data_IF_878820502355
#
_entry.id   IF_878820502355
#
_cell.length_a   1.000
_cell.length_b   1.000
_cell.length_c   1.000
_cell.angle_alpha   90.00
_cell.angle_beta   90.00
_cell.angle_gamma   90.00
#
_symmetry.space_group_name_H-M   'P 1'
#
loop_
_entity.id
_entity.type
_entity.pdbx_description
1 polymer ?
#
# COMPACT_ATOMS: atom_id res chain seq x y z
N UNK A 1 4.95 -30.67 -12.10
CA UNK A 1 4.18 -30.38 -11.16
C UNK A 1 2.40 -29.80 -11.70
N UNK A 2 1.39 -30.60 -11.24
CA UNK A 2 0.12 -30.39 -11.95
C UNK A 2 -0.28 -28.98 -11.56
N UNK A 3 -0.39 -28.40 -12.37
CA UNK A 3 -0.87 -26.83 -12.19
C UNK A 3 -2.33 -26.76 -11.42
N UNK A 4 -2.61 -26.45 -9.73
CA UNK A 4 -4.02 -26.49 -9.42
C UNK A 4 -4.85 -25.90 -10.71
N UNK A 5 -5.74 -26.75 -10.85
CA UNK A 5 -6.86 -25.37 -11.43
C UNK A 5 -7.69 -24.69 -10.38
N UNK A 6 -7.11 -23.81 -10.53
CA UNK A 6 -7.97 -22.51 -9.62
C UNK A 6 -8.81 -22.08 -10.35
N UNK A 7 -10.35 -22.09 -9.81
CA UNK A 7 -11.11 -20.89 -10.68
C UNK A 7 -10.98 -19.31 -9.97
N UNK A 8 -11.01 -18.64 -11.08
CA UNK A 8 -10.59 -17.31 -10.52
C UNK A 8 -10.95 -16.31 -11.16
N UNK A 9 -11.75 -15.24 -10.40
CA UNK A 9 -12.74 -14.52 -11.17
C UNK A 9 -11.98 -12.76 -10.43
N UNK A 10 -11.77 -12.16 -11.45
CA UNK A 10 -11.27 -10.83 -11.62
C UNK A 10 -11.59 -9.77 -11.29
N UNK A 11 -11.84 -9.11 -10.41
CA UNK A 11 -12.27 -7.57 -10.28
C UNK A 11 -11.70 -6.24 -9.81
N UNK A 12 -11.75 -5.68 -10.58
CA UNK A 12 -11.44 -4.11 -10.96
C UNK A 12 -11.56 -3.56 -10.04
N UNK A 13 -11.08 -2.25 -9.16
CA UNK A 13 -11.82 -1.45 -8.53
C UNK A 13 -10.67 -0.26 -9.23
N UNK A 14 -11.72 0.69 -9.39
CA UNK A 14 -11.67 2.20 -9.94
C UNK A 14 -11.42 3.05 -9.30
N UNK A 15 -10.29 3.98 -9.77
CA UNK A 15 -10.16 5.43 -8.80
C UNK A 15 -11.37 6.10 -8.43
N UNK A 16 -12.38 5.75 -8.64
CA UNK A 16 -13.94 6.62 -8.71
C UNK A 16 -14.32 5.64 -7.51
N UNK A 17 -13.84 4.09 -7.11
CA UNK A 17 -14.16 3.41 -5.96
C UNK A 17 -15.26 2.71 -6.69
N UNK A 18 -15.59 2.51 -7.95
CA UNK A 18 -16.85 1.28 -8.41
C UNK A 18 -15.81 0.23 -8.54
N UNK A 19 -16.47 -0.80 -7.87
CA UNK A 19 -16.18 -2.39 -8.13
C UNK A 19 -16.49 -2.63 -9.77
N UNK A 20 -15.44 -3.52 -10.41
CA UNK A 20 -16.24 -4.21 -11.73
C UNK A 20 -15.84 -5.52 -11.77
N UNK A 21 -16.87 -6.55 -12.10
CA UNK A 21 -15.85 -7.94 -12.70
C UNK A 21 -15.70 -7.88 -14.08
N UNK A 22 -14.60 -8.35 -14.32
CA UNK A 22 -13.79 -8.41 -15.65
C UNK A 22 -13.43 -9.53 -15.91
N UNK A 23 -13.21 -10.14 -17.32
CA UNK A 23 -13.06 -10.78 -18.02
C UNK A 23 -11.32 -11.00 -17.42
N UNK A 24 -11.09 -12.51 -16.81
CA UNK A 24 -9.30 -13.25 -16.66
C UNK A 24 -8.93 -13.05 -18.23
N UNK A 25 -9.18 -12.87 -19.36
CA UNK A 25 -8.19 -12.17 -20.55
C UNK A 25 -8.11 -11.06 -20.74
N UNK A 26 -8.86 -10.07 -19.81
CA UNK A 26 -8.26 -8.75 -19.47
C UNK A 26 -7.16 -8.02 -19.26
N UNK A 27 -6.04 -7.08 -20.31
CA UNK A 27 -5.15 -7.12 -20.06
C UNK A 27 -4.78 -5.46 -19.34
N UNK A 28 -3.50 -4.66 -18.79
CA UNK A 28 -3.39 -3.65 -18.52
C UNK A 28 -3.83 -2.75 -19.49
N UNK A 29 -3.36 -2.32 -21.18
CA UNK A 29 -3.96 -1.68 -21.95
C UNK A 29 -5.09 -1.35 -21.84
N UNK A 30 -6.11 -2.44 -21.34
CA UNK A 30 -7.69 -2.14 -21.28
C UNK A 30 -7.96 -1.57 -20.45
N UNK A 31 -7.28 -0.71 -19.39
CA UNK A 31 -7.64 -0.31 -18.08
C UNK A 31 -7.32 1.03 -18.12
N UNK A 32 -6.80 1.51 -18.92
CA UNK A 32 -6.22 2.95 -19.61
C UNK A 32 -7.36 4.44 -19.49
N UNK A 33 -8.34 4.09 -20.02
CA UNK A 33 -9.49 4.85 -19.99
C UNK A 33 -10.53 4.01 -18.70
N UNK A 34 -10.26 3.79 -18.00
CA UNK A 34 -11.24 3.10 -16.62
C UNK A 34 -11.45 1.62 -16.99
N UNK A 35 -13.15 1.23 -16.24
CA UNK A 35 -13.51 0.21 -16.52
C UNK A 35 -13.49 -0.57 -17.90
N UNK A 36 -13.13 -1.80 -18.19
CA UNK A 36 -13.38 -2.40 -19.48
C UNK A 36 -14.18 -2.28 -20.25
N UNK A 37 -15.26 -2.36 -21.41
CA UNK A 37 -16.22 -2.08 -21.72
C UNK A 37 -17.09 -3.63 -21.86
N UNK A 38 -16.41 -4.58 -21.28
CA UNK A 38 -17.30 -5.87 -20.66
C UNK A 38 -17.08 -5.96 -19.45
N UNK A 39 -16.94 -5.28 -18.18
CA UNK A 39 -17.25 -4.69 -16.78
C UNK A 39 -18.64 -4.88 -16.21
N UNK A 40 -18.86 -5.78 -15.16
CA UNK A 40 -20.03 -6.01 -14.68
C UNK A 40 -19.49 -5.18 -13.48
N UNK A 41 -20.55 -3.87 -13.32
CA UNK A 41 -20.69 -3.02 -12.50
C UNK A 41 -20.92 -4.24 -10.53
N UNK A 42 -20.08 -3.84 -9.60
CA UNK A 42 -20.29 -4.77 -8.88
C UNK A 42 -20.92 -3.39 -7.28
N UNK A 43 -21.51 -4.37 -6.80
CA UNK A 43 -22.47 -3.50 -5.44
C UNK A 43 -21.58 -4.03 -4.28
N UNK A 44 -20.74 -3.45 -3.31
CA UNK A 44 -20.18 -4.27 -2.24
C UNK A 44 -21.23 -3.54 -1.20
N UNK A 45 -21.82 -4.78 -0.56
CA UNK A 45 -22.64 -4.54 0.82
C UNK A 45 -22.22 -5.10 1.81
N UNK A 46 -22.21 -3.77 2.87
CA UNK A 46 -21.23 -4.15 4.20
C UNK A 46 -22.45 -4.01 4.99
N UNK A 47 -22.96 -4.93 5.77
CA UNK A 47 -24.10 -5.09 6.54
C UNK A 47 -23.78 -6.42 7.08
N UNK A 48 -24.63 -6.44 8.41
CA UNK A 48 -24.09 -7.45 9.28
C UNK A 48 -25.13 -8.91 9.02
N UNK A 49 -24.34 -10.33 8.81
CA UNK A 49 -25.03 -11.42 8.62
C UNK A 49 -25.22 -12.13 7.14
N UNK A 50 -25.93 -12.63 7.01
CA UNK A 50 -25.68 -13.10 5.35
C UNK A 50 -26.17 -11.78 4.58
N UNK A 51 -26.69 -10.86 3.97
CA UNK A 51 -26.76 -9.89 3.32
C UNK A 51 -25.58 -9.18 2.86
N UNK A 52 -24.26 -9.55 4.07
CA UNK A 52 -22.45 -9.11 3.32
C UNK A 52 -21.97 -9.53 2.25
N UNK A 53 -21.68 -8.79 1.20
CA UNK A 53 -20.84 -9.59 0.04
C UNK A 53 -20.82 -8.41 -0.83
N UNK A 54 -20.63 -8.85 -2.38
CA UNK A 54 -20.64 -8.27 -3.45
C UNK A 54 -21.74 -8.66 -4.24
N UNK A 55 -22.28 -7.97 -4.91
CA UNK A 55 -23.69 -8.04 -6.02
C UNK A 55 -23.40 -7.74 -7.03
N UNK A 56 -24.26 -8.59 -8.18
CA UNK A 56 -23.97 -7.88 -9.59
C UNK A 56 -26.01 -7.52 -9.78
N UNK A 57 -25.98 -6.54 -10.87
CA UNK A 57 -27.39 -6.27 -11.03
C UNK A 57 -28.18 -7.69 -12.00
N UNK A 58 -29.24 -8.37 -11.22
CA UNK A 58 -30.00 -9.39 -12.29
C UNK A 58 -31.00 -9.21 -12.51
N UNK A 59 -31.53 -8.96 -13.48
CA UNK A 59 -33.18 -8.39 -14.34
C UNK A 59 -33.41 -7.40 -13.30
N UNK A 60 -34.35 -7.39 -12.32
CA UNK A 60 -35.20 -6.30 -11.69
C UNK A 60 -34.86 -6.24 -10.61
N UNK A 61 -33.42 -7.15 -9.46
CA UNK A 61 -33.00 -7.96 -8.50
C UNK A 61 -31.57 -7.47 -8.64
N UNK A 62 -30.77 -7.98 -7.50
CA UNK A 62 -29.53 -8.55 -7.20
C UNK A 62 -29.24 -9.83 -7.22
N UNK A 63 -28.11 -10.25 -7.82
CA UNK A 63 -27.31 -11.38 -7.58
C UNK A 63 -26.09 -11.72 -6.79
N UNK A 64 -25.89 -12.09 -5.79
CA UNK A 64 -24.54 -12.37 -4.99
C UNK A 64 -23.04 -12.93 -5.61
N UNK A 65 -22.74 -12.52 -5.94
CA UNK A 65 -21.01 -12.81 -6.54
C UNK A 65 -20.71 -13.86 -5.08
N UNK A 66 -20.43 -15.15 -5.65
CA UNK A 66 -19.23 -16.55 -4.84
C UNK A 66 -18.40 -15.73 -4.36
N UNK A 67 -18.09 -15.35 -3.29
CA UNK A 67 -16.21 -14.93 -2.77
C UNK A 67 -15.65 -16.06 -1.92
N UNK A 68 -14.60 -16.69 -2.44
CA UNK A 68 -13.49 -17.33 -2.04
C UNK A 68 -12.70 -16.58 -1.38
N UNK A 69 -11.69 -17.06 -1.17
CA UNK A 69 -10.13 -16.29 -1.08
C UNK A 69 -10.10 -15.15 -2.40
N UNK A 70 -9.68 -13.81 -1.44
CA UNK A 70 -9.66 -12.82 -2.45
C UNK A 70 -7.98 -12.53 -2.60
N UNK A 71 -7.26 -12.52 -3.20
CA UNK A 71 -5.94 -12.22 -3.59
C UNK A 71 -6.00 -10.30 -4.06
N UNK A 72 -5.33 -9.70 -3.29
CA UNK A 72 -5.12 -8.75 -3.20
C UNK A 72 -4.06 -7.87 -3.94
N UNK A 73 -4.23 -7.69 -5.12
CA UNK A 73 -2.91 -6.62 -6.06
C UNK A 73 -3.26 -5.41 -6.27
N UNK A 74 -3.34 -4.68 -5.52
CA UNK A 74 -3.83 -3.65 -5.30
C UNK A 74 -1.89 -2.51 -4.93
N UNK A 75 -1.65 -1.48 -5.14
CA UNK A 75 -0.66 -0.60 -5.42
C UNK A 75 -1.26 0.38 -4.91
N UNK A 76 -0.56 1.63 -3.61
CA UNK A 76 -1.10 2.71 -3.32
C UNK A 76 -1.65 2.81 -1.98
N UNK A 77 -1.27 4.10 -1.47
CA UNK A 77 -1.43 4.65 -0.60
C UNK A 77 -2.93 4.19 0.60
N UNK A 78 -3.92 4.24 -0.07
CA UNK A 78 -5.16 3.91 0.57
C UNK A 78 -5.51 2.36 0.05
N UNK A 79 -5.09 1.53 -0.21
CA UNK A 79 -5.29 0.04 -1.10
C UNK A 79 -4.02 -0.47 -0.49
N UNK A 80 -3.20 -0.28 0.38
CA UNK A 80 -2.27 -0.51 1.06
C UNK A 80 -2.28 -0.43 2.51
N UNK A 81 -3.11 0.58 2.74
CA UNK A 81 -2.78 1.08 4.25
C UNK A 81 -3.78 0.31 5.11
N UNK A 82 -4.23 -0.89 4.60
CA UNK A 82 -5.02 -1.95 5.09
C UNK A 82 -6.87 -2.09 5.47
N UNK A 83 -7.14 -0.80 4.62
CA UNK A 83 -8.56 -0.59 4.35
C UNK A 83 -9.27 -1.75 3.97
N UNK A 84 -8.96 -2.43 2.28
CA UNK A 84 -9.37 -2.94 1.77
C UNK A 84 -9.28 -4.28 2.58
N UNK A 85 -8.68 -4.44 3.44
CA UNK A 85 -8.75 -5.96 4.26
C UNK A 85 -9.65 -5.97 5.23
N UNK A 86 -9.70 -4.56 5.73
CA UNK A 86 -11.04 -4.16 6.80
C UNK A 86 -12.36 -4.59 6.21
N UNK A 87 -12.45 -3.45 5.13
CA UNK A 87 -13.43 -4.30 4.09
C UNK A 87 -13.85 -5.57 3.99
N UNK A 88 -13.07 -6.09 3.50
CA UNK A 88 -13.26 -7.46 3.39
C UNK A 88 -13.58 -8.82 4.76
N UNK A 89 -12.54 -7.90 5.81
CA UNK A 89 -12.87 -8.55 7.11
C UNK A 89 -14.41 -8.58 7.82
N UNK A 90 -15.14 -7.09 7.22
CA UNK A 90 -16.74 -6.76 7.90
C UNK A 90 -17.53 -7.58 7.28
N UNK A 91 -17.15 -8.40 6.20
CA UNK A 91 -18.16 -9.38 4.60
C UNK A 91 -17.49 -10.49 5.75
N UNK A 92 -16.83 -10.72 6.19
CA UNK A 92 -16.52 -12.08 6.10
C UNK A 92 -15.63 -12.70 5.41
N UNK A 93 -15.19 -12.04 4.41
CA UNK A 93 -14.41 -12.71 3.10
C UNK A 93 -12.86 -12.90 3.63
N UNK A 94 -12.16 -14.06 3.26
CA UNK A 94 -10.99 -13.79 3.67
C UNK A 94 -9.75 -13.60 2.59
N UNK A 95 -8.67 -12.53 2.82
CA UNK A 95 -7.76 -11.84 2.16
C UNK A 95 -6.52 -11.93 1.91
N UNK A 96 -6.06 -12.14 0.94
CA UNK A 96 -4.42 -12.52 1.62
C UNK A 96 -3.72 -11.15 2.09
N UNK A 97 -2.37 -10.96 2.63
CA UNK A 97 -1.72 -10.64 2.88
C UNK A 97 -1.46 -9.92 4.61
N UNK A 98 -1.23 -8.89 4.68
CA UNK A 98 -1.29 -8.70 6.42
C UNK A 98 -2.54 -8.07 6.81
N UNK A 99 -2.94 -8.27 8.42
CA UNK A 99 -4.20 -7.42 8.96
C UNK A 99 -4.40 -6.18 8.58
N UNK A 100 -5.67 -5.98 8.65
CA UNK A 100 -5.79 -4.12 8.13
C UNK A 100 -4.51 -3.49 9.50
N UNK A 101 -4.62 -4.04 10.75
CA UNK A 101 -3.51 -2.99 11.24
C UNK A 101 -2.32 -3.17 11.47
N UNK A 102 -1.76 -4.21 10.77
CA UNK A 102 -0.51 -4.63 10.27
C UNK A 102 -0.15 -3.63 9.25
N UNK A 103 -0.86 -3.79 8.36
CA UNK A 103 -0.78 -2.93 6.56
C UNK A 103 -0.73 -1.93 7.05
N UNK A 104 -1.90 -1.17 7.83
CA UNK A 104 -1.78 0.83 8.29
C UNK A 104 -0.68 1.26 8.96
N UNK A 105 -0.31 -0.15 10.00
CA UNK A 105 1.41 0.22 10.41
C UNK A 105 2.62 0.69 10.06
N UNK A 106 2.51 -0.41 9.41
CA UNK A 106 3.62 -0.93 8.32
C UNK A 106 3.84 0.06 6.95
N UNK A 107 2.21 1.04 6.53
CA UNK A 107 2.27 2.58 5.53
C UNK A 107 2.77 3.56 6.64
N UNK A 108 2.58 3.92 7.71
CA UNK A 108 2.68 4.97 8.31
C UNK A 108 4.19 4.65 8.70
N UNK A 109 5.26 5.51 8.15
CA UNK A 109 6.69 5.66 8.06
C UNK A 109 6.92 5.87 9.53
N UNK A 110 6.23 6.62 10.36
CA UNK A 110 6.22 7.47 11.68
C UNK A 110 6.04 6.10 12.87
N UNK A 111 4.84 5.51 12.86
CA UNK A 111 4.42 4.60 13.41
C UNK A 111 5.30 3.09 13.29
N UNK A 112 5.42 3.02 11.92
CA UNK A 112 6.82 1.94 11.81
C UNK A 112 8.04 1.72 12.57
N UNK A 113 8.97 3.22 12.42
CA UNK A 113 9.90 3.83 13.18
C UNK A 113 9.67 3.13 14.34
N UNK A 114 8.53 3.92 15.53
CA UNK A 114 8.62 4.19 16.27
C UNK A 114 8.41 2.51 17.27
N UNK A 115 7.47 1.10 16.60
CA UNK A 115 7.37 0.01 16.83
C UNK A 115 8.52 -0.60 16.47
N UNK A 116 9.01 -0.39 15.21
CA UNK A 116 10.44 -1.29 15.22
C UNK A 116 11.55 -0.99 16.54
N UNK A 117 11.71 0.50 16.91
CA UNK A 117 12.39 0.90 17.67
C UNK A 117 11.91 0.26 19.49
N UNK A 118 10.83 0.14 19.52
CA UNK A 118 10.31 -0.11 20.77
C UNK A 118 10.43 -1.61 20.65
N UNK A 119 10.56 -2.85 20.14
CA UNK A 119 10.92 -3.92 19.40
C UNK A 119 12.07 -3.90 19.51
N UNK A 120 13.32 -3.67 19.84
CA UNK A 120 14.47 -2.85 19.39
C UNK A 120 15.30 -3.70 17.93
N UNK A 121 15.16 -2.81 17.52
CA UNK A 121 15.51 -3.33 15.91
C UNK A 121 15.83 -1.52 16.09
N UNK A 122 17.04 -1.29 15.49
CA UNK A 122 18.13 -0.34 15.05
C UNK A 122 17.23 0.59 13.82
N UNK A 123 16.73 1.46 14.45
CA UNK A 123 16.43 2.91 13.17
C UNK A 123 16.97 3.79 13.60
N UNK A 124 16.73 4.62 12.20
CA UNK A 124 17.10 5.92 12.26
C UNK A 124 16.01 6.81 13.00
N UNK A 125 16.34 8.00 13.47
CA UNK A 125 15.71 8.82 14.15
C UNK A 125 14.76 9.31 13.58
N UNK A 126 13.35 9.47 12.96
CA UNK A 126 12.33 10.11 12.48
C UNK A 126 11.61 10.65 13.16
N UNK A 127 11.39 12.35 12.84
CA UNK A 127 10.53 13.17 13.19
C UNK A 127 9.57 13.57 11.99
N UNK A 128 8.42 13.86 12.88
CA UNK A 128 7.39 14.81 11.94
C UNK A 128 8.10 16.37 11.78
N UNK A 129 7.84 16.43 10.90
CA UNK A 129 7.96 17.55 9.93
C UNK A 129 7.04 18.21 9.49
N UNK A 130 6.97 19.70 10.16
CA UNK A 130 5.95 20.58 10.60
C UNK A 130 6.47 22.18 10.29
N UNK A 131 6.26 23.30 10.41
CA UNK A 131 6.52 24.63 10.17
C UNK A 131 7.38 25.17 11.49
N UNK A 132 7.32 24.96 12.20
CA UNK A 132 7.94 25.21 13.72
C UNK A 132 8.65 23.86 14.21
N UNK A 133 9.38 23.09 12.89
CA UNK A 133 9.96 21.97 13.45
C UNK A 133 11.43 22.66 13.59
N UNK A 134 11.82 21.66 14.59
CA UNK A 134 13.83 21.83 15.05
C UNK A 134 14.08 20.02 15.52
N UNK A 135 14.71 19.85 14.24
CA UNK A 135 15.44 18.51 13.89
C UNK A 135 16.63 18.09 15.36
N UNK A 136 15.99 17.13 16.34
CA UNK A 136 16.99 16.20 17.07
C UNK A 136 18.74 16.08 16.58
N UNK A 137 18.78 16.23 15.06
CA UNK A 137 19.66 15.51 14.53
C UNK A 137 20.05 16.65 13.00
N UNK A 138 21.49 16.39 12.97
CA UNK A 138 22.20 17.35 11.88
C UNK A 138 21.24 17.34 10.45
N UNK A 139 21.86 17.84 9.84
CA UNK A 139 21.68 17.42 8.04
C UNK A 139 22.41 16.86 7.27
N UNK A 140 22.55 16.21 6.56
CA UNK A 140 21.56 16.31 5.25
C UNK A 140 20.38 15.92 5.87
N UNK A 141 18.96 16.12 5.04
CA UNK A 141 18.03 15.73 5.24
C UNK A 141 17.27 14.77 4.05
N UNK A 142 16.72 13.88 4.61
CA UNK A 142 15.78 13.29 3.59
C UNK A 142 14.11 13.67 3.86
N UNK A 143 13.36 13.96 3.33
CA UNK A 143 11.75 14.40 3.46
C UNK A 143 10.87 13.48 2.90
N UNK A 144 9.96 12.61 3.41
CA UNK A 144 9.29 11.41 3.04
C UNK A 144 7.78 11.70 3.25
N UNK A 145 6.85 11.66 2.51
CA UNK A 145 5.60 11.26 2.64
C UNK A 145 5.23 10.70 4.35
N UNK A 146 4.97 10.86 5.53
CA UNK A 146 4.44 10.15 6.21
C UNK A 146 3.62 8.42 5.75
N UNK A 147 2.87 8.32 4.85
CA UNK A 147 2.70 7.45 4.16
C UNK A 147 2.42 7.31 2.63
N UNK A 148 2.51 6.48 2.00
CA UNK A 148 2.87 5.94 0.62
C UNK A 148 3.94 5.06 0.53
N UNK A 149 3.84 4.91 -0.57
CA UNK A 149 5.71 3.97 -1.18
C UNK A 149 6.24 4.25 -2.28
N UNK A 150 6.88 3.74 -3.15
CA UNK A 150 7.08 3.56 -4.55
C UNK A 150 8.05 5.37 -4.48
N UNK A 151 8.87 5.32 -3.60
CA UNK A 151 9.41 6.57 -3.59
C UNK A 151 8.91 8.02 -3.97
N UNK A 152 7.46 7.86 -4.20
CA UNK A 152 7.25 8.83 -4.35
C UNK A 152 6.97 10.09 -3.36
N UNK A 153 7.04 11.52 -3.76
CA UNK A 153 7.07 12.69 -2.97
C UNK A 153 8.48 12.25 -2.21
N UNK A 154 9.49 11.59 -2.31
CA UNK A 154 10.66 11.71 -1.32
C UNK A 154 11.84 12.65 -2.02
N UNK A 155 12.08 13.82 -1.02
CA UNK A 155 13.11 14.19 -1.68
C UNK A 155 14.46 14.79 -0.10
N UNK A 156 15.43 14.78 -0.99
CA UNK A 156 16.98 15.15 -0.36
C UNK A 156 17.21 17.00 -0.08
N UNK A 157 17.21 16.92 0.79
CA UNK A 157 17.64 18.44 1.19
C UNK A 157 18.69 18.62 2.15
N UNK A 158 19.62 19.61 1.70
CA UNK A 158 21.11 20.08 2.60
C UNK A 158 20.68 20.70 3.81
N UNK A 159 19.73 21.33 3.73
CA UNK A 159 19.18 22.39 4.56
C UNK A 159 17.52 22.26 5.57
N UNK A 160 17.39 22.30 6.79
CA UNK A 160 15.89 22.82 7.14
C UNK A 160 15.26 23.75 6.54
N UNK A 161 15.72 24.79 5.67
CA UNK A 161 14.44 25.77 5.35
C UNK A 161 14.34 25.37 3.86
N UNK A 162 15.11 24.56 3.61
CA UNK A 162 14.12 23.54 1.99
C UNK A 162 13.42 22.70 2.32
N UNK A 163 14.08 22.11 3.24
CA UNK A 163 12.45 21.39 3.57
C UNK A 163 11.45 21.44 4.50
N UNK A 164 11.48 22.78 4.91
CA UNK A 164 10.35 23.25 5.08
C UNK A 164 9.57 23.72 4.02
N UNK A 165 10.16 24.66 3.11
CA UNK A 165 9.47 24.77 1.92
C UNK A 165 8.68 23.64 1.25
N UNK A 166 9.18 22.37 1.21
CA UNK A 166 8.77 21.77 0.52
C UNK A 166 7.12 21.06 1.20
N UNK A 167 6.60 21.39 2.46
CA UNK A 167 5.39 21.12 2.89
C UNK A 167 4.51 22.17 2.39
N UNK A 168 4.97 23.54 1.69
CA UNK A 168 4.24 24.40 1.29
C UNK A 168 3.81 23.94 -0.34
N UNK A 169 5.02 23.42 -1.21
CA UNK A 169 5.42 23.08 -2.56
C UNK A 169 4.55 21.89 -3.25
N UNK A 170 4.94 20.40 -2.18
CA UNK A 170 4.46 19.73 -2.72
C UNK A 170 3.00 19.04 -2.36
N UNK A 171 2.67 18.33 -3.45
CA UNK A 171 1.44 17.83 -2.93
C UNK A 171 1.54 16.48 -2.43
N UNK A 172 2.39 15.82 -2.37
CA UNK A 172 3.08 14.75 -1.49
C UNK A 172 2.97 14.70 0.20
N UNK A 173 3.37 15.83 0.34
CA UNK A 173 3.36 15.88 1.70
C UNK A 173 2.03 16.38 2.28
N UNK A 174 1.26 16.90 1.76
CA UNK A 174 -0.02 17.38 2.13
C UNK A 174 -1.24 16.37 3.55
N UNK A 175 -0.67 15.04 3.29
CA UNK A 175 -1.28 14.23 4.50
C UNK A 175 -0.30 13.95 5.28
N UNK A 176 0.90 14.57 5.64
CA UNK A 176 1.87 14.73 6.67
C UNK A 176 2.88 14.34 6.24
N UNK A 177 4.22 14.87 6.61
CA UNK A 177 5.54 14.44 6.10
C UNK A 177 6.94 14.19 7.38
N UNK A 178 7.22 13.25 7.40
CA UNK A 178 8.52 12.85 8.50
C UNK A 178 10.01 13.56 7.90
N UNK A 179 10.54 13.35 8.59
CA UNK A 179 12.15 13.63 8.20
C UNK A 179 13.27 12.62 8.77
N UNK A 180 13.97 12.59 8.38
CA UNK A 180 14.99 11.66 8.87
C UNK A 180 16.70 12.25 8.49
N UNK A 181 17.96 11.92 8.88
CA UNK A 181 18.57 12.33 8.63
C UNK A 181 19.62 11.24 7.21
N UNK A 182 19.54 12.02 6.23
CA UNK A 182 20.34 11.50 5.00
C UNK A 182 21.39 10.85 5.40
N UNK A 183 21.54 9.29 4.93
CA UNK A 183 22.47 8.73 4.64
C UNK A 183 23.11 7.97 3.60
N UNK A 184 23.75 8.66 3.13
CA UNK A 184 24.63 8.24 1.52
C UNK A 184 25.26 7.08 1.59
N UNK A 185 25.70 6.61 2.64
CA UNK A 185 26.14 5.81 3.32
C UNK A 185 25.73 4.85 3.18
N UNK A 186 24.24 4.05 3.44
CA UNK A 186 23.54 3.06 3.67
C UNK A 186 22.75 2.67 2.39
N UNK A 187 22.79 1.42 2.42
CA UNK A 187 22.46 0.26 1.17
C UNK A 187 21.07 -0.43 1.39
N UNK A 188 19.95 0.02 0.48
CA UNK A 188 19.11 -1.18 0.46
C UNK A 188 19.13 -2.54 0.34
N UNK A 189 18.88 -2.87 1.50
CA UNK A 189 18.65 -4.66 1.53
C UNK A 189 17.14 -5.11 1.57
N UNK A 190 16.68 -6.37 0.59
CA UNK A 190 15.70 -7.09 0.85
C UNK A 190 15.71 -8.56 0.55
N UNK A 191 14.98 -8.56 1.86
CA UNK A 191 14.44 -10.32 2.25
C UNK A 191 12.87 -10.48 2.24
N UNK A 192 12.26 -11.45 1.63
CA UNK A 192 11.10 -11.80 1.21
C UNK A 192 10.96 -12.63 2.55
N UNK A 193 9.74 -12.55 3.33
CA UNK A 193 9.47 -13.34 4.81
C UNK A 193 7.58 -13.83 4.18
N UNK A 194 7.94 -15.07 4.51
CA UNK A 194 6.66 -16.18 4.84
C UNK A 194 6.23 -16.60 6.01
N UNK A 195 5.32 -16.99 6.67
CA UNK A 195 4.68 -17.19 7.97
C UNK A 195 3.98 -18.39 7.70
N UNK A 196 3.31 -18.51 6.66
CA UNK A 196 2.36 -19.63 5.89
C UNK A 196 2.94 -20.80 4.86
N UNK A 197 3.34 -21.95 4.62
CA UNK A 197 2.77 -22.91 5.97
C UNK A 197 3.64 -23.37 7.07
N UNK A 198 4.71 -22.64 6.87
CA UNK A 198 6.34 -22.57 7.94
C UNK A 198 6.52 -21.01 8.04
N UNK A 199 7.49 -20.51 8.82
CA UNK A 199 7.97 -19.36 8.88
C UNK A 199 9.15 -19.78 7.96
N UNK A 200 9.82 -19.11 6.52
CA UNK A 200 11.01 -19.04 5.51
C UNK A 200 11.19 -17.77 5.49
N UNK A 201 12.57 -17.23 5.34
CA UNK A 201 13.28 -16.15 4.67
C UNK A 201 13.65 -16.70 3.19
N UNK A 202 13.71 -15.28 2.44
CA UNK A 202 14.42 -15.42 1.11
C UNK A 202 16.10 -15.63 1.63
N UNK A 203 16.71 -15.54 0.78
CA UNK A 203 18.27 -14.81 0.63
C UNK A 203 18.18 -13.15 0.78
N UNK A 204 19.02 -12.76 1.30
CA UNK A 204 18.97 -10.77 1.32
C UNK A 204 19.14 -10.73 -0.25
N UNK A 205 18.69 -10.49 -0.37
CA UNK A 205 19.11 -9.66 -2.36
C UNK A 205 19.65 -7.99 -1.54
N UNK A 206 20.33 -7.04 -2.20
CA UNK A 206 20.82 -6.41 -2.75
C UNK A 206 20.46 -5.71 -4.22
N UNK A 207 19.73 -4.75 -4.37
CA UNK A 207 19.09 -4.29 -5.62
C UNK A 207 20.71 -3.35 -6.53
N UNK A 208 20.62 -4.16 -7.64
CA UNK A 208 21.50 -2.60 -8.27
C UNK A 208 20.84 -1.72 -8.60
N UNK A 209 21.62 -0.34 -8.00
CA UNK A 209 21.33 0.75 -8.88
C UNK A 209 21.81 1.36 -9.74
N UNK A 210 21.31 2.29 -11.30
CA UNK A 210 22.55 3.20 -11.90
C UNK A 210 23.37 4.18 -11.06
N UNK A 211 24.71 3.90 -10.93
CA UNK A 211 25.15 5.15 -10.35
C UNK A 211 25.02 6.66 -10.57
N UNK A 212 23.92 6.75 -11.52
CA UNK A 212 23.45 8.17 -11.92
C UNK A 212 22.04 8.07 -11.02
N UNK A 213 21.01 7.50 -10.94
CA UNK A 213 19.74 7.60 -9.63
C UNK A 213 20.00 8.10 -8.78
N UNK A 214 19.25 9.35 -8.66
CA UNK A 214 18.34 9.36 -7.84
C UNK A 214 17.60 8.14 -7.44
N UNK A 215 17.41 8.27 -6.01
CA UNK A 215 16.67 7.17 -5.09
C UNK A 215 15.38 6.83 -5.84
#
# INVERSE_FOLDING_TARGET
MRRAQVDVQCVYWDRAGNWNLVPESTEARDYLDGAPAKAVKLELVVRGGSEAGMYRKAGLGRRQVELGTVLLALHGDEDEGGGVQALFAMIAVPCTGSSSLAAALGLDKLAFGALMAQGGVQTLPREILHPDFQPSFPGPYIVKPRSGGSSIGIEVVDDLVTGLALLKSSPHLRAGAVVEPYRADLWDLNIAVATHPRFATSQIERPLRPETGTI
#
